data_IF_607433948376
#
_entry.id   IF_607433948376
#
_cell.length_a   1.000
_cell.length_b   1.000
_cell.length_c   1.000
_cell.angle_alpha   90.00
_cell.angle_beta   90.00
_cell.angle_gamma   90.00
#
_symmetry.space_group_name_H-M   'P 1'
#
loop_
_entity.id
_entity.type
_entity.pdbx_description
1 polymer ?
#
# COMPACT_ATOMS: atom_id res chain seq x y z
N UNK A 1 10.78 -8.79 13.09
CA UNK A 1 10.21 -7.40 13.93
C UNK A 1 9.12 -8.50 15.00
N UNK A 2 8.05 -8.69 14.42
CA UNK A 2 6.59 -9.18 15.20
C UNK A 2 6.90 -10.59 16.23
N UNK A 3 7.89 -11.17 14.76
CA UNK A 3 8.86 -12.54 15.53
C UNK A 3 9.28 -12.15 17.26
N UNK A 4 10.19 -11.05 16.96
CA UNK A 4 10.99 -10.72 17.94
C UNK A 4 9.96 -10.10 19.35
N UNK A 5 8.92 -9.03 19.02
CA UNK A 5 8.74 -8.42 20.05
C UNK A 5 7.13 -8.72 20.30
N UNK A 6 6.70 -9.97 19.33
CA UNK A 6 5.13 -10.24 20.11
C UNK A 6 4.50 -9.51 20.05
N UNK A 7 3.34 -9.71 20.91
CA UNK A 7 2.48 -8.02 21.48
C UNK A 7 2.89 -6.67 21.32
N UNK A 8 3.98 -6.36 21.88
CA UNK A 8 4.35 -5.38 21.69
C UNK A 8 4.99 -4.69 20.04
N UNK A 9 5.02 -4.77 18.68
CA UNK A 9 4.67 -4.88 17.91
C UNK A 9 3.15 -4.60 17.46
N UNK A 10 3.01 -3.63 16.86
CA UNK A 10 1.76 -3.61 16.13
C UNK A 10 1.88 -3.40 14.48
N UNK A 11 1.71 -3.89 13.70
CA UNK A 11 1.36 -3.41 12.17
C UNK A 11 0.04 -2.82 11.88
N UNK A 12 0.44 -1.99 11.30
CA UNK A 12 -1.11 -0.91 10.77
C UNK A 12 -0.93 -0.85 9.15
N UNK A 13 -1.58 -1.12 8.59
CA UNK A 13 -1.69 -1.22 7.22
C UNK A 13 -2.32 0.08 6.43
N UNK A 14 -2.19 0.47 5.04
CA UNK A 14 -2.83 1.46 4.39
C UNK A 14 -3.57 1.08 2.83
N UNK A 15 -4.79 1.32 2.78
CA UNK A 15 -4.99 0.28 1.45
C UNK A 15 -5.82 1.61 0.53
N UNK A 16 -5.49 1.76 -0.25
CA UNK A 16 -6.39 2.98 -1.36
C UNK A 16 -6.92 2.59 -2.47
N UNK A 17 -7.87 2.82 -2.99
CA UNK A 17 -8.72 2.00 -4.10
C UNK A 17 -8.54 2.62 -5.57
N UNK A 18 -8.36 4.08 -5.70
CA UNK A 18 -7.42 4.61 -7.05
C UNK A 18 -7.07 5.85 -6.56
N UNK A 19 -6.63 6.95 -7.34
CA UNK A 19 -5.92 7.95 -7.30
C UNK A 19 -4.30 8.31 -8.39
N UNK A 20 -3.29 8.38 -7.34
CA UNK A 20 -2.36 8.89 -8.49
C UNK A 20 -0.78 8.44 -7.00
N UNK A 21 0.18 8.08 -7.32
CA UNK A 21 1.46 7.75 -6.34
C UNK A 21 2.71 8.19 -7.04
N UNK A 22 3.78 8.18 -6.54
CA UNK A 22 5.04 8.78 -6.81
C UNK A 22 5.77 7.72 -7.15
N UNK A 23 6.23 6.86 -8.30
CA UNK A 23 6.50 5.74 -8.31
C UNK A 23 7.38 5.93 -10.02
N UNK A 24 8.30 4.99 -9.97
CA UNK A 24 9.47 4.57 -10.95
C UNK A 24 8.69 3.40 -11.85
N UNK A 25 9.01 3.60 -13.20
CA UNK A 25 8.64 2.63 -14.13
C UNK A 25 9.35 1.18 -13.74
N UNK A 26 10.65 1.39 -13.48
CA UNK A 26 11.61 0.54 -12.99
C UNK A 26 12.65 0.97 -11.67
N UNK A 27 13.22 -0.28 -11.19
CA UNK A 27 14.73 0.45 -11.05
C UNK A 27 15.29 1.53 -11.04
N UNK A 28 15.28 2.10 -10.55
CA UNK A 28 16.88 3.16 -10.70
C UNK A 28 16.35 4.35 -11.73
N UNK A 29 14.98 4.33 -12.23
CA UNK A 29 13.98 5.17 -13.09
C UNK A 29 13.57 6.04 -12.39
N UNK A 30 13.51 7.62 -13.39
CA UNK A 30 12.76 8.79 -12.45
C UNK A 30 11.62 8.75 -11.52
N UNK A 31 11.12 9.33 -10.46
CA UNK A 31 10.12 9.33 -10.16
C UNK A 31 9.31 10.23 -10.71
N UNK A 32 8.09 9.37 -11.21
CA UNK A 32 6.84 9.78 -11.94
C UNK A 32 5.64 9.83 -11.08
N UNK A 33 5.21 10.68 -11.63
CA UNK A 33 3.22 10.78 -11.34
C UNK A 33 2.36 9.75 -11.94
N UNK A 34 1.81 8.59 -11.32
CA UNK A 34 1.32 7.41 -12.01
C UNK A 34 -0.26 7.48 -10.93
N UNK A 35 -0.77 7.38 -12.50
CA UNK A 35 -2.22 7.03 -11.70
C UNK A 35 -2.50 5.25 -11.42
N UNK A 36 -3.00 5.25 -10.34
CA UNK A 36 -3.27 3.72 -9.90
C UNK A 36 -4.95 3.60 -9.95
N UNK A 37 -4.65 2.89 -10.72
CA UNK A 37 -6.20 1.97 -11.74
C UNK A 37 -7.27 1.73 -10.59
N UNK A 38 -8.36 2.23 -10.67
CA UNK A 38 -9.43 1.65 -9.91
C UNK A 38 -9.37 0.11 -9.09
N UNK A 39 -8.98 -0.42 -8.15
CA UNK A 39 -8.95 -1.48 -7.79
C UNK A 39 -9.46 -2.70 -8.30
N UNK A 40 -9.82 -3.74 -8.18
CA UNK A 40 -9.97 -4.99 -8.68
C UNK A 40 -11.26 -5.55 -7.91
N UNK A 41 -12.63 -5.95 -8.40
CA UNK A 41 -13.48 -6.25 -7.77
C UNK A 41 -13.10 -7.10 -6.96
N UNK A 42 -12.59 -7.97 -6.93
CA UNK A 42 -12.15 -9.45 -6.15
C UNK A 42 -11.30 -8.75 -5.21
N UNK A 43 -11.18 -7.94 -4.93
CA UNK A 43 -10.19 -7.30 -3.85
C UNK A 43 -10.60 -6.44 -2.90
N UNK A 44 -9.89 -6.17 -1.76
CA UNK A 44 -9.98 -5.41 -0.55
C UNK A 44 -10.25 -3.98 -0.76
N UNK A 45 -9.29 -3.86 -1.35
CA UNK A 45 -10.02 -2.11 -1.70
C UNK A 45 -10.54 -1.70 -2.41
N UNK A 46 -11.72 -2.58 -3.42
CA UNK A 46 -12.95 -2.39 -3.61
C UNK A 46 -14.05 -2.62 -2.80
N UNK A 47 -13.91 -3.67 -2.09
CA UNK A 47 -14.58 -3.85 -0.70
C UNK A 47 -14.68 -2.62 -0.13
N UNK A 48 -13.54 -1.89 0.38
CA UNK A 48 -13.67 -0.39 0.95
C UNK A 48 -14.27 0.31 0.50
N UNK A 49 -14.18 0.42 -1.43
CA UNK A 49 -14.51 1.71 -1.79
C UNK A 49 -16.16 1.62 -1.73
N UNK A 50 -17.04 0.26 -1.69
CA UNK A 50 -17.83 -0.33 -1.93
C UNK A 50 -18.74 0.41 -0.73
N UNK A 51 -18.14 0.55 0.18
CA UNK A 51 -18.95 1.33 1.58
C UNK A 51 -19.28 2.98 1.30
N UNK A 52 -18.50 3.42 0.65
CA UNK A 52 -18.90 5.12 0.19
C UNK A 52 -17.92 5.76 1.02
N UNK A 53 -17.66 5.39 1.61
CA UNK A 53 -16.70 5.90 2.81
C UNK A 53 -15.42 6.60 2.31
N UNK A 54 -15.32 7.88 2.36
CA UNK A 54 -14.12 8.30 1.53
C UNK A 54 -12.38 7.45 2.40
N UNK A 55 -12.72 7.69 3.66
CA UNK A 55 -11.35 7.43 4.64
C UNK A 55 -11.95 6.98 5.65
N UNK A 56 -11.42 6.02 6.23
CA UNK A 56 -11.82 5.19 7.82
C UNK A 56 -10.55 4.78 8.10
N UNK A 57 -10.86 4.54 9.46
CA UNK A 57 -9.86 3.42 10.37
C UNK A 57 -10.61 2.63 10.80
N UNK A 58 -9.90 1.05 10.82
CA UNK A 58 -10.83 0.25 10.61
C UNK A 58 -9.50 -0.84 12.19
N UNK A 59 -9.93 -1.01 13.09
CA UNK A 59 -9.04 -1.76 14.16
C UNK A 59 -9.57 -3.43 13.94
N UNK A 60 -8.50 -3.95 13.28
CA UNK A 60 -9.13 -5.46 12.67
C UNK A 60 -8.95 -6.62 13.94
N UNK A 61 -8.16 -6.05 15.04
CA UNK A 61 -8.00 -7.01 15.95
C UNK A 61 -9.92 -6.62 17.26
N UNK A 62 -10.06 -5.73 16.61
CA UNK A 62 -11.66 -5.89 17.79
C UNK A 62 -12.58 -5.75 16.90
N UNK A 63 -12.56 -6.07 15.41
CA UNK A 63 -13.89 -5.99 14.78
C UNK A 63 -14.09 -7.53 14.23
N UNK A 64 -15.63 -8.21 15.13
CA UNK A 64 -16.01 -9.18 14.56
C UNK A 64 -17.11 -9.09 13.11
N UNK A 65 -15.60 -9.14 12.06
CA UNK A 65 -16.37 -9.50 10.53
C UNK A 65 -15.70 -10.77 9.53
N UNK A 66 -16.35 -11.86 9.81
CA UNK A 66 -15.62 -13.29 9.46
C UNK A 66 -15.51 -12.68 8.34
N UNK A 67 -16.23 -11.80 6.97
CA UNK A 67 -15.67 -11.90 5.33
C UNK A 67 -14.38 -10.62 5.60
N UNK A 68 -13.89 -10.62 6.53
CA UNK A 68 -12.18 -9.74 6.54
C UNK A 68 -11.17 -10.70 6.54
N UNK A 69 -11.74 -12.10 7.39
CA UNK A 69 -10.72 -13.29 7.43
C UNK A 69 -10.44 -14.02 6.03
N UNK A 70 -11.37 -13.51 5.45
CA UNK A 70 -11.44 -14.78 3.94
C UNK A 70 -10.09 -13.97 3.17
N UNK A 71 -9.26 -15.42 2.38
CA UNK A 71 -8.15 -14.56 1.58
C UNK A 71 -8.82 -14.11 0.47
N UNK A 72 -8.82 -12.65 0.59
CA UNK A 72 -8.82 -11.90 -1.18
C UNK A 72 -7.52 -11.59 -2.04
N UNK A 73 -7.82 -10.79 -2.97
CA UNK A 73 -7.10 -9.89 -3.77
C UNK A 73 -6.58 -9.01 -2.54
N UNK A 74 -5.43 -8.46 -2.82
CA UNK A 74 -4.90 -7.25 -2.22
C UNK A 74 -3.68 -6.31 -2.58
N UNK A 75 -3.71 -5.27 -2.68
CA UNK A 75 -2.75 -4.43 -3.80
C UNK A 75 -1.74 -3.90 -2.91
N UNK A 76 -0.71 -4.33 -3.15
CA UNK A 76 0.87 -3.71 -3.15
C UNK A 76 1.24 -2.52 -3.82
N UNK A 77 1.22 -1.41 -3.53
CA UNK A 77 2.01 -0.86 -4.70
C UNK A 77 2.85 0.13 -3.80
N UNK A 78 4.58 -0.08 -4.47
CA UNK A 78 5.55 0.49 -3.93
C UNK A 78 6.26 1.60 -4.38
N UNK A 79 7.47 1.22 -4.59
CA UNK A 79 8.25 2.68 -5.27
C UNK A 79 8.19 2.28 -6.86
N UNK A 80 8.32 0.93 -7.29
CA UNK A 80 8.03 1.18 -8.73
C UNK A 80 6.82 0.44 -9.25
N UNK A 81 5.66 1.19 -9.99
CA UNK A 81 4.72 0.98 -10.25
C UNK A 81 4.55 0.81 -11.90
N UNK A 82 4.57 0.20 -13.11
CA UNK A 82 4.14 -0.50 -13.77
C UNK A 82 2.93 -0.52 -13.78
N UNK A 83 1.38 0.66 -14.39
CA UNK A 83 0.17 0.11 -14.44
C UNK A 83 -0.45 -0.92 -15.46
N UNK A 84 0.25 -1.52 -16.69
CA UNK A 84 0.35 -1.88 -17.50
C UNK A 84 -0.04 -3.95 -17.28
N UNK A 85 1.05 -4.09 -15.89
CA UNK A 85 1.46 -5.31 -15.46
C UNK A 85 0.47 -5.14 -13.89
N UNK A 86 0.01 -4.39 -13.65
CA UNK A 86 -0.52 -4.26 -11.88
C UNK A 86 -1.29 -5.68 -11.33
N UNK A 87 -2.19 -6.38 -12.45
CA UNK A 87 -2.78 -7.32 -11.62
C UNK A 87 -1.35 -8.72 -11.54
N UNK A 88 -0.98 -8.59 -12.08
CA UNK A 88 0.63 -9.82 -12.28
C UNK A 88 1.34 -9.58 -11.23
N UNK A 89 1.78 -8.35 -11.21
CA UNK A 89 3.04 -7.43 -10.49
C UNK A 89 2.85 -7.28 -8.90
N UNK A 90 1.53 -6.79 -8.79
CA UNK A 90 1.17 -6.13 -7.69
C UNK A 90 -0.02 -6.16 -6.83
N UNK A 91 -1.06 -7.53 -7.38
CA UNK A 91 -1.99 -7.75 -6.69
C UNK A 91 -1.29 -9.15 -6.38
N UNK A 92 -2.03 -9.77 -4.50
CA UNK A 92 -1.61 -11.58 -4.28
C UNK A 92 -2.75 -11.28 -3.63
N UNK A 93 -3.31 -12.59 -2.92
CA UNK A 93 -4.02 -13.17 -1.96
C UNK A 93 -3.52 -13.33 -1.09
N UNK A 94 -4.48 -12.66 0.19
CA UNK A 94 -3.76 -12.62 1.29
C UNK A 94 -4.86 -11.90 2.46
N UNK A 95 -4.85 -12.68 3.77
CA UNK A 95 -5.86 -11.97 4.77
C UNK A 95 -5.85 -10.79 5.29
N UNK A 96 -5.98 -9.87 5.53
CA UNK A 96 -5.60 -8.53 5.86
C UNK A 96 -5.57 -8.53 7.27
N UNK A 97 -6.09 -9.34 8.00
CA UNK A 97 -6.65 -9.67 9.60
C UNK A 97 -5.46 -10.86 10.11
N UNK A 98 -4.92 -10.80 8.98
CA UNK A 98 -3.66 -11.88 9.49
C UNK A 98 -2.45 -10.98 9.35
N UNK A 99 -2.34 -10.20 8.49
CA UNK A 99 -1.11 -9.12 8.25
C UNK A 99 -1.16 -7.65 9.51
N UNK A 100 -2.41 -7.38 9.39
CA UNK A 100 -2.67 -5.75 9.79
C UNK A 100 -3.28 -5.94 11.43
N UNK A 101 -2.72 -5.61 12.41
CA UNK A 101 -3.87 -5.34 13.65
C UNK A 101 -4.34 -4.11 13.46
N UNK A 102 -4.69 -2.88 12.39
CA UNK A 102 -5.19 -1.93 12.38
C UNK A 102 -5.19 -1.52 10.89
N UNK A 103 -5.83 -0.75 10.29
CA UNK A 103 -5.96 -0.47 8.62
C UNK A 103 -6.52 0.74 8.69
N UNK A 104 -5.46 1.91 7.67
CA UNK A 104 -6.23 2.77 7.12
C UNK A 104 -6.54 2.78 5.87
N UNK A 105 -8.02 3.43 5.26
CA UNK A 105 -8.74 3.11 4.20
C UNK A 105 -8.29 4.76 3.50
N UNK A 106 -8.14 5.27 2.31
CA UNK A 106 -8.24 6.43 1.64
C UNK A 106 -8.66 5.87 -0.09
N UNK A 107 -9.88 6.18 -0.17
CA UNK A 107 -10.54 5.91 -1.30
C UNK A 107 -9.87 6.37 -2.67
N UNK A 108 -9.39 7.82 -2.76
CA UNK A 108 -8.31 8.46 -2.91
C UNK A 108 -7.34 8.85 -3.02
N UNK A 109 -6.30 8.62 -3.69
CA UNK A 109 -5.15 9.28 -3.27
C UNK A 109 -4.39 10.20 -3.97
N UNK A 110 -3.53 11.43 -3.65
CA UNK A 110 -2.48 12.18 -4.20
C UNK A 110 -0.91 11.66 -4.25
N UNK A 111 -0.10 12.09 -5.28
CA UNK A 111 1.27 11.78 -5.21
C UNK A 111 1.94 12.31 -3.86
N UNK A 112 2.97 11.93 -3.70
CA UNK A 112 3.74 12.59 -2.77
C UNK A 112 4.55 13.94 -3.62
N UNK A 113 4.52 14.64 -2.92
CA UNK A 113 5.20 16.35 -3.49
C UNK A 113 6.67 15.59 -2.66
N UNK A 114 7.91 15.86 -3.86
CA UNK A 114 8.88 15.79 -3.10
C UNK A 114 9.72 16.99 -2.74
N UNK A 115 10.22 16.63 -1.30
CA UNK A 115 11.29 17.92 -0.72
C UNK A 115 11.82 18.58 -1.78
N UNK A 116 12.74 18.38 -2.30
CA UNK A 116 13.60 18.69 -3.09
C UNK A 116 13.22 18.58 -4.95
N UNK A 117 13.46 20.01 -5.40
CA UNK A 117 13.03 20.19 -6.73
C UNK A 117 13.40 18.80 -7.26
N UNK A 118 12.66 18.63 -8.68
CA UNK A 118 12.78 17.52 -9.22
C UNK A 118 14.28 17.89 -10.21
N UNK A 119 15.34 16.90 -10.16
CA UNK A 119 16.37 17.46 -10.87
C UNK A 119 17.48 17.40 -9.90
N UNK A 120 17.27 18.06 -8.27
CA UNK A 120 18.46 17.43 -7.47
C UNK A 120 19.11 16.68 -7.00
N UNK A 121 20.09 16.21 -7.51
CA UNK A 121 20.76 14.76 -7.06
C UNK A 121 21.08 14.54 -5.73
N UNK A 122 20.06 13.87 -5.16
CA UNK A 122 20.21 13.57 -3.94
C UNK A 122 21.51 12.95 -4.05
N UNK A 123 22.55 13.32 -2.68
CA UNK A 123 23.78 12.43 -2.48
C UNK A 123 23.68 11.17 -2.36
N UNK A 124 24.38 10.22 -3.15
CA UNK A 124 23.80 9.12 -3.41
C UNK A 124 24.51 8.48 -1.58
N UNK A 125 23.81 7.91 -0.73
CA UNK A 125 23.86 7.22 0.56
C UNK A 125 24.92 6.36 0.59
N UNK A 126 26.43 6.41 0.86
CA UNK A 126 27.09 5.54 0.83
C UNK A 126 26.74 4.39 1.82
N UNK A 127 26.86 3.05 1.11
CA UNK A 127 26.37 1.78 1.46
C UNK A 127 27.08 2.14 3.06
N UNK A 128 26.24 1.92 4.26
CA UNK A 128 26.35 1.56 5.84
C UNK A 128 27.20 0.52 5.98
N UNK A 129 28.33 -0.22 5.83
CA UNK A 129 28.86 -1.07 6.19
C UNK A 129 28.65 -1.57 7.37
N UNK A 130 27.80 -2.86 7.72
CA UNK A 130 27.47 -3.74 8.29
C UNK A 130 28.82 -3.69 9.81
N UNK A 131 28.82 -3.79 10.67
CA UNK A 131 29.54 -4.20 12.07
C UNK A 131 30.00 -5.96 11.52
#
# INVERSE_FOLDING_TARGET
MREALGERARSIGFTAYTGHVSAASHCDGDVERKWMRPALSAGYEHLFHATRLDRFFLPLREIAAPALHDARLERAIGVIYPPETERDSHYFMSSITGQFDALFHLDETNPLEPLAPPGARQPRETPVSAP
#
